data_IF_029078358969
#
_entry.id   IF_029078358969
#
_cell.length_a   1.000
_cell.length_b   1.000
_cell.length_c   1.000
_cell.angle_alpha   90.00
_cell.angle_beta   90.00
_cell.angle_gamma   90.00
#
_symmetry.space_group_name_H-M   'P 1'
#
loop_
_entity.id
_entity.type
_entity.pdbx_description
1 polymer ?
#
# COMPACT_ATOMS: atom_id res chain seq x y z
N UNK A 1 -3.18 -28.68 23.70
CA UNK A 1 -2.28 -28.96 22.31
C UNK A 1 -2.13 -27.53 21.87
N UNK A 2 -1.10 -26.75 21.71
CA UNK A 2 -1.07 -25.87 21.13
C UNK A 2 -0.89 -26.05 19.97
N UNK A 3 -1.30 -25.97 18.73
CA UNK A 3 -0.93 -26.07 17.29
C UNK A 3 -1.18 -24.56 16.37
N UNK A 4 -0.62 -23.75 17.08
CA UNK A 4 -0.72 -22.30 16.49
C UNK A 4 0.61 -21.88 15.66
N UNK A 5 0.60 -22.03 14.48
CA UNK A 5 1.73 -20.80 13.56
C UNK A 5 3.42 -21.47 13.97
N UNK A 6 3.64 -21.82 15.02
CA UNK A 6 4.72 -21.90 15.86
C UNK A 6 5.69 -22.53 14.83
N UNK A 7 7.16 -22.31 14.31
CA UNK A 7 8.25 -22.98 13.56
C UNK A 7 8.83 -24.13 14.79
N UNK A 8 7.98 -25.17 14.70
CA UNK A 8 8.11 -26.03 15.64
C UNK A 8 9.77 -27.04 15.34
N UNK A 9 10.55 -27.46 16.07
CA UNK A 9 11.73 -27.99 15.47
C UNK A 9 11.63 -29.33 13.96
N UNK A 10 10.61 -29.88 14.09
CA UNK A 10 10.26 -30.75 13.05
C UNK A 10 9.83 -29.85 12.04
N UNK A 11 9.50 -29.02 11.83
CA UNK A 11 8.83 -28.35 10.57
C UNK A 11 10.17 -27.57 10.24
N UNK A 12 11.29 -27.24 11.26
CA UNK A 12 12.84 -26.64 10.52
C UNK A 12 13.44 -27.33 10.32
N UNK A 13 13.41 -28.94 10.69
CA UNK A 13 14.03 -30.09 10.28
C UNK A 13 13.50 -30.32 9.12
N UNK A 14 12.22 -30.21 8.46
CA UNK A 14 11.11 -30.70 7.34
C UNK A 14 11.82 -29.61 6.56
N UNK A 15 11.55 -27.83 6.86
CA UNK A 15 12.35 -27.30 5.79
C UNK A 15 13.67 -26.72 5.43
N UNK A 16 14.19 -27.46 6.05
CA UNK A 16 15.96 -27.73 5.99
C UNK A 16 15.99 -28.97 5.14
N UNK A 17 15.70 -30.04 5.24
CA UNK A 17 15.64 -31.16 4.20
C UNK A 17 14.73 -30.65 2.60
N UNK A 18 14.04 -30.21 2.71
CA UNK A 18 13.15 -29.36 1.54
C UNK A 18 14.10 -28.62 0.90
N UNK A 19 14.67 -27.36 1.68
CA UNK A 19 15.59 -26.66 1.08
C UNK A 19 17.03 -26.89 0.89
N UNK A 20 17.49 -28.09 1.22
CA UNK A 20 18.62 -28.90 0.44
C UNK A 20 18.35 -29.74 -1.00
N UNK A 21 17.07 -30.31 -0.93
CA UNK A 21 16.41 -31.12 -1.93
C UNK A 21 16.26 -30.12 -3.29
N UNK A 22 16.25 -28.69 -3.25
CA UNK A 22 15.96 -28.30 -4.33
C UNK A 22 14.97 -27.01 -4.67
N UNK A 23 13.94 -27.73 -3.54
CA UNK A 23 12.72 -26.95 -3.64
C UNK A 23 12.25 -25.44 -3.62
N UNK A 24 10.93 -24.79 -4.17
CA UNK A 24 10.85 -23.55 -4.21
C UNK A 24 10.51 -22.97 -3.10
N UNK A 25 10.45 -22.29 -2.24
CA UNK A 25 9.68 -22.01 -1.42
C UNK A 25 8.41 -21.50 -1.30
N UNK A 26 7.63 -21.57 -2.31
CA UNK A 26 6.05 -21.82 -2.52
C UNK A 26 5.64 -23.34 -2.29
N UNK A 27 6.69 -24.52 -3.09
CA UNK A 27 6.20 -25.56 -2.83
C UNK A 27 6.53 -26.15 -1.47
N UNK A 28 7.43 -25.81 -1.02
CA UNK A 28 7.74 -26.15 0.61
C UNK A 28 6.83 -25.26 0.94
N UNK A 29 6.08 -24.02 1.25
CA UNK A 29 5.14 -23.86 1.80
C UNK A 29 3.61 -24.45 1.80
N UNK A 30 3.44 -24.71 0.87
CA UNK A 30 2.39 -26.12 0.29
C UNK A 30 2.42 -27.37 0.99
N UNK A 31 3.50 -27.74 1.42
CA UNK A 31 4.08 -29.32 1.88
C UNK A 31 3.93 -28.68 3.57
N UNK A 32 4.56 -27.63 3.96
CA UNK A 32 4.52 -27.27 5.19
C UNK A 32 3.05 -27.10 5.86
N UNK A 33 2.06 -26.28 4.66
CA UNK A 33 1.02 -25.97 5.46
C UNK A 33 0.54 -25.02 6.62
N UNK A 34 -0.59 -24.04 6.50
CA UNK A 34 -0.35 -23.09 7.63
C UNK A 34 0.41 -22.30 7.15
N UNK A 35 1.72 -22.11 6.72
CA UNK A 35 3.16 -21.24 6.40
C UNK A 35 2.58 -20.40 4.93
N UNK A 36 2.97 -19.09 4.41
CA UNK A 36 3.31 -18.31 3.23
C UNK A 36 4.48 -18.67 2.74
N UNK A 37 4.70 -18.81 1.52
CA UNK A 37 5.72 -18.79 0.74
C UNK A 37 7.26 -17.75 1.52
N UNK A 38 6.29 -16.50 1.79
CA UNK A 38 7.30 -15.52 2.56
C UNK A 38 7.71 -15.71 4.15
N UNK A 39 7.15 -16.34 4.78
CA UNK A 39 7.37 -17.01 5.71
C UNK A 39 8.61 -17.94 6.09
N UNK A 40 8.70 -19.09 4.76
CA UNK A 40 9.23 -19.79 4.55
C UNK A 40 11.24 -19.23 4.20
N UNK A 41 10.68 -18.39 3.35
CA UNK A 41 12.38 -17.18 2.83
C UNK A 41 12.52 -16.59 4.04
N UNK A 42 11.71 -15.97 4.94
CA UNK A 42 12.20 -15.62 6.29
C UNK A 42 12.67 -16.66 7.28
N UNK A 43 12.33 -17.39 7.50
CA UNK A 43 12.89 -18.33 7.93
C UNK A 43 14.21 -19.05 7.51
N UNK A 44 14.09 -19.53 6.09
CA UNK A 44 15.34 -19.67 6.02
C UNK A 44 17.07 -18.87 6.11
N UNK A 45 16.48 -17.43 5.35
CA UNK A 45 17.00 -16.57 6.18
C UNK A 45 17.77 -16.17 7.47
N UNK A 46 16.83 -16.33 8.27
CA UNK A 46 17.42 -15.91 9.68
C UNK A 46 17.70 -17.55 10.20
N UNK A 47 17.64 -18.92 9.28
CA UNK A 47 18.28 -20.13 9.89
C UNK A 47 19.88 -19.87 9.10
N UNK A 48 20.58 -19.18 7.87
CA UNK A 48 21.55 -18.75 7.49
C UNK A 48 21.73 -20.04 6.34
N UNK A 49 21.02 -20.50 5.80
CA UNK A 49 20.95 -21.55 5.03
C UNK A 49 21.09 -20.75 3.55
N UNK A 50 22.03 -20.92 3.15
CA UNK A 50 22.57 -20.29 1.98
C UNK A 50 21.38 -20.12 0.58
N UNK A 51 21.63 -19.18 0.49
CA UNK A 51 20.93 -18.35 -1.08
C UNK A 51 21.30 -19.33 -1.98
N UNK A 52 19.77 -20.20 -2.48
CA UNK A 52 20.14 -20.20 -4.17
C UNK A 52 20.34 -19.39 -4.77
N UNK A 53 21.30 -18.73 -5.53
CA UNK A 53 20.76 -17.72 -6.38
C UNK A 53 20.56 -18.16 -7.51
N UNK A 54 19.76 -17.53 -7.78
CA UNK A 54 18.25 -17.51 -8.95
C UNK A 54 18.91 -18.10 -10.37
N UNK A 55 18.62 -19.72 -10.56
CA UNK A 55 18.65 -20.46 -11.90
C UNK A 55 17.48 -20.25 -12.20
N UNK A 56 17.54 -19.38 -13.57
CA UNK A 56 16.08 -19.63 -14.26
C UNK A 56 15.82 -20.67 -14.74
N UNK A 57 14.40 -21.50 -14.53
CA UNK A 57 13.76 -22.48 -14.86
C UNK A 57 12.60 -22.44 -14.99
N UNK A 58 12.34 -21.79 -16.57
CA UNK A 58 10.69 -21.98 -16.84
C UNK A 58 10.45 -23.22 -16.90
N UNK A 59 8.97 -23.74 -16.25
CA UNK A 59 8.29 -24.75 -16.86
C UNK A 59 6.63 -23.88 -16.42
N UNK A 60 5.56 -24.52 -17.23
CA UNK A 60 4.37 -23.93 -17.76
C UNK A 60 3.50 -23.72 -16.67
N UNK A 61 3.13 -22.46 -16.28
CA UNK A 61 1.74 -22.80 -15.38
C UNK A 61 0.36 -22.36 -16.40
N UNK A 62 -0.42 -24.03 -16.11
CA UNK A 62 -1.19 -24.00 -16.41
C UNK A 62 -2.26 -22.99 -15.82
N UNK A 63 -3.17 -22.30 -17.00
CA UNK A 63 -4.37 -21.36 -16.42
C UNK A 63 -5.41 -21.95 -15.97
N UNK A 64 -5.91 -20.74 -15.04
CA UNK A 64 -7.27 -21.45 -14.38
C UNK A 64 -8.06 -20.02 -15.09
N UNK A 65 -8.81 -20.33 -15.98
CA UNK A 65 -9.48 -19.45 -15.92
C UNK A 65 -11.01 -19.10 -14.47
N UNK A 66 -10.88 -17.58 -14.32
CA UNK A 66 -12.40 -16.90 -13.44
C UNK A 66 -13.10 -17.52 -14.16
N UNK A 67 -14.47 -18.80 -13.23
CA UNK A 67 -15.78 -17.98 -13.64
C UNK A 67 -15.97 -16.76 -13.10
N UNK A 68 -17.20 -16.02 -14.01
CA UNK A 68 -17.80 -14.85 -13.66
C UNK A 68 -18.95 -15.43 -12.50
N UNK A 69 -18.96 -15.07 -11.72
CA UNK A 69 -20.21 -14.74 -11.27
C UNK A 69 -20.49 -13.03 -11.00
N UNK A 70 -21.67 -13.10 -11.57
CA UNK A 70 -22.23 -11.75 -11.62
C UNK A 70 -23.50 -11.93 -10.26
N UNK A 71 -23.46 -10.46 -9.71
CA UNK A 71 -24.19 -10.31 -8.77
C UNK A 71 -24.53 -9.18 -9.08
N UNK A 72 -26.16 -9.23 -9.63
CA UNK A 72 -27.05 -8.01 -9.65
C UNK A 72 -27.58 -7.52 -8.16
N UNK A 73 -27.69 -6.78 -8.01
CA UNK A 73 -28.50 -6.04 -6.86
C UNK A 73 -29.15 -4.64 -7.44
N UNK A 74 -30.52 -4.51 -7.76
CA UNK A 74 -31.49 -3.85 -7.97
C UNK A 74 -32.23 -3.39 -7.19
N UNK A 75 -32.35 -2.21 -6.52
CA UNK A 75 -33.29 -1.39 -5.77
C UNK A 75 -32.60 -0.24 -5.43
N UNK A 76 -33.38 0.76 -5.32
CA UNK A 76 -35.03 1.18 -5.77
C UNK A 76 -35.36 2.41 -6.10
N UNK A 77 -35.04 3.29 -7.30
CA UNK A 77 -35.82 4.72 -7.36
C UNK A 77 -37.16 5.10 -7.10
N UNK A 78 -37.03 5.86 -5.64
CA UNK A 78 -38.78 6.38 -5.06
C UNK A 78 -39.12 7.95 -5.85
N UNK A 79 -39.57 8.18 -6.66
CA UNK A 79 -39.83 9.19 -7.22
C UNK A 79 -40.55 10.05 -6.38
N UNK A 80 -40.57 11.15 -6.43
CA UNK A 80 -41.31 12.52 -5.97
C UNK A 80 -41.72 13.72 -6.86
N UNK A 81 -42.93 13.77 -7.24
CA UNK A 81 -43.38 14.73 -8.05
C UNK A 81 -43.27 15.62 -8.58
N UNK A 82 -43.18 16.29 -8.92
CA UNK A 82 -43.23 17.79 -9.71
C UNK A 82 -44.38 18.74 -9.55
N UNK A 83 -44.15 19.78 -8.67
CA UNK A 83 -45.69 20.73 -8.71
C UNK A 83 -45.14 21.73 -9.86
N UNK A 84 -45.71 22.34 -10.85
CA UNK A 84 -46.07 23.17 -11.50
C UNK A 84 -45.01 24.32 -11.80
N UNK A 85 -45.25 24.70 -13.00
CA UNK A 85 -44.60 26.53 -13.05
C UNK A 85 -45.51 27.33 -12.23
N UNK A 86 -45.06 27.95 -11.65
CA UNK A 86 -45.82 29.86 -11.60
C UNK A 86 -45.15 30.35 -12.08
N UNK A 87 -45.72 31.00 -13.18
CA UNK A 87 -44.69 32.10 -13.88
C UNK A 87 -44.26 33.00 -13.09
N UNK A 88 -42.96 33.46 -12.55
CA UNK A 88 -42.45 34.49 -12.68
C UNK A 88 -42.05 35.98 -13.68
N UNK A 89 -43.25 36.72 -13.85
CA UNK A 89 -43.06 37.96 -14.40
C UNK A 89 -42.71 38.82 -13.07
N UNK A 90 -41.76 39.18 -13.30
CA UNK A 90 -40.86 40.57 -12.91
C UNK A 90 -38.94 41.00 -12.75
N UNK A 91 -38.84 41.53 -13.93
CA UNK A 91 -37.37 42.05 -13.98
C UNK A 91 -37.14 42.79 -12.43
N UNK A 92 -36.05 41.53 -12.36
CA UNK A 92 -35.57 41.78 -10.94
C UNK A 92 -33.94 42.19 -11.35
N UNK A 93 -33.35 43.39 -11.26
CA UNK A 93 -31.90 43.28 -11.48
C UNK A 93 -31.15 42.08 -10.93
N UNK A 94 -30.45 41.57 -12.21
CA UNK A 94 -29.60 40.22 -11.73
C UNK A 94 -28.83 40.66 -10.74
N UNK A 95 -28.79 39.78 -9.51
CA UNK A 95 -28.17 39.81 -8.80
C UNK A 95 -26.22 40.27 -8.93
N UNK A 96 -25.44 41.20 -9.02
CA UNK A 96 -23.92 41.22 -9.19
C UNK A 96 -23.68 40.12 -8.61
N UNK A 97 -22.93 38.94 -8.97
CA UNK A 97 -22.33 38.60 -8.64
C UNK A 97 -20.67 38.86 -7.98
N UNK A 98 -20.57 39.04 -6.76
CA UNK A 98 -19.33 39.03 -6.62
C UNK A 98 -18.02 38.35 -7.48
N UNK A 99 -17.10 39.00 -7.99
CA UNK A 99 -16.38 38.54 -8.69
C UNK A 99 -15.57 37.08 -7.95
N UNK A 100 -15.22 36.45 -8.23
CA UNK A 100 -14.74 35.43 -7.26
C UNK A 100 -13.65 35.69 -7.19
N UNK A 101 -13.18 35.58 -5.42
CA UNK A 101 -11.79 35.54 -4.95
C UNK A 101 -11.23 35.18 -5.75
N UNK A 102 -9.60 35.73 -6.05
CA UNK A 102 -8.80 35.56 -6.56
C UNK A 102 -8.42 34.03 -6.03
N UNK A 103 -7.89 32.96 -6.57
CA UNK A 103 -7.47 31.38 -6.35
C UNK A 103 -6.43 31.56 -5.39
N UNK A 104 -6.40 30.66 -4.47
CA UNK A 104 -5.60 30.72 -3.28
C UNK A 104 -4.17 30.71 -3.73
N UNK A 105 -3.19 31.67 -3.22
CA UNK A 105 -1.99 31.63 -3.50
C UNK A 105 -0.95 30.08 -3.89
N UNK A 106 -0.60 29.59 -4.39
CA UNK A 106 0.48 28.26 -4.12
C UNK A 106 0.64 27.70 -2.62
N UNK A 107 -0.06 27.65 -1.87
CA UNK A 107 0.65 27.12 -0.56
C UNK A 107 2.15 26.88 -0.72
N UNK A 108 2.91 27.34 -0.34
CA UNK A 108 4.71 27.19 -0.53
C UNK A 108 4.45 25.49 0.14
N UNK A 109 4.69 24.71 -0.82
CA UNK A 109 5.43 23.06 -0.82
C UNK A 109 5.92 23.31 1.03
N UNK A 110 5.81 22.78 1.83
CA UNK A 110 5.74 22.67 3.49
C UNK A 110 7.19 21.93 3.02
N UNK A 111 8.09 22.71 3.02
CA UNK A 111 9.92 22.60 3.36
C UNK A 111 10.27 21.77 4.70
N UNK A 112 10.41 20.77 3.79
CA UNK A 112 11.04 20.18 4.35
C UNK A 112 12.11 20.65 6.14
N UNK A 113 11.95 20.65 7.27
CA UNK A 113 12.36 21.23 8.29
C UNK A 113 14.07 20.45 8.46
N UNK A 114 14.45 19.18 8.14
CA UNK A 114 15.26 18.82 8.14
C UNK A 114 16.10 18.66 9.43
N UNK A 115 15.05 17.68 10.16
CA UNK A 115 15.63 17.95 11.97
C UNK A 115 16.33 16.65 11.66
N UNK A 116 17.01 16.54 13.40
CA UNK A 116 17.62 15.27 13.20
C UNK A 116 16.45 14.44 14.08
N UNK A 117 17.45 13.07 14.69
CA UNK A 117 16.48 12.40 15.55
C UNK A 117 16.09 12.89 16.96
N UNK A 118 16.97 13.83 17.68
CA UNK A 118 16.90 14.29 18.63
C UNK A 118 16.07 15.47 18.72
N UNK A 119 15.56 16.20 17.64
CA UNK A 119 14.79 17.20 17.45
C UNK A 119 13.64 16.97 16.97
N UNK A 120 13.13 15.43 17.07
CA UNK A 120 12.30 15.16 16.39
C UNK A 120 10.76 14.92 17.06
N UNK A 121 9.99 15.76 16.50
CA UNK A 121 9.23 15.60 17.96
C UNK A 121 7.67 14.44 17.59
N UNK A 122 6.83 13.89 18.16
CA UNK A 122 5.33 13.26 17.94
C UNK A 122 4.51 13.92 16.90
N UNK A 123 4.41 14.90 17.19
CA UNK A 123 3.64 15.61 15.54
C UNK A 123 4.20 16.15 13.90
N UNK A 124 5.25 15.43 14.46
CA UNK A 124 6.43 15.85 13.21
C UNK A 124 6.26 15.06 12.29
N UNK A 125 6.73 14.98 11.00
CA UNK A 125 6.85 14.17 9.85
C UNK A 125 8.15 13.43 10.14
N UNK A 126 8.02 11.73 10.24
CA UNK A 126 9.57 11.24 10.24
C UNK A 126 10.10 10.39 9.21
N UNK A 127 9.68 11.05 7.78
CA UNK A 127 10.03 10.62 6.66
C UNK A 127 11.25 10.78 6.51
N UNK A 128 12.75 9.95 6.40
CA UNK A 128 13.84 9.97 6.15
C UNK A 128 14.50 10.49 5.04
N UNK A 129 15.30 11.13 5.22
CA UNK A 129 16.01 11.68 4.40
C UNK A 129 17.66 11.57 4.17
N UNK A 130 18.46 11.10 3.50
CA UNK A 130 19.35 10.70 2.91
C UNK A 130 19.31 9.40 3.45
N UNK A 131 20.94 9.48 3.83
CA UNK A 131 21.32 7.32 4.46
C UNK A 131 21.73 7.33 5.71
N UNK A 132 21.12 6.10 5.99
CA UNK A 132 21.31 6.68 7.91
C UNK A 132 22.83 6.18 8.54
N UNK A 133 23.70 5.75 7.87
CA UNK A 133 24.94 5.35 7.76
C UNK A 133 25.72 7.23 7.66
N UNK A 134 25.22 8.16 6.83
CA UNK A 134 25.77 9.37 6.70
C UNK A 134 25.69 10.75 8.01
N UNK A 135 26.41 11.75 8.22
CA UNK A 135 26.14 12.22 9.37
C UNK A 135 25.12 13.66 8.62
N UNK A 136 24.49 13.59 7.87
CA UNK A 136 23.76 13.89 6.85
C UNK A 136 22.42 13.47 7.02
N UNK A 137 21.79 12.65 7.71
CA UNK A 137 20.56 11.98 7.64
C UNK A 137 19.72 12.99 8.57
N UNK A 138 18.24 12.67 8.23
CA UNK A 138 17.52 13.91 8.56
C UNK A 138 15.83 13.84 8.70
N UNK A 139 15.87 13.77 9.32
CA UNK A 139 13.80 13.96 8.98
C UNK A 139 13.24 15.29 8.76
N UNK A 140 12.25 14.71 7.95
CA UNK A 140 11.26 15.96 7.16
C UNK A 140 11.47 16.51 8.33
N UNK A 141 10.73 16.49 9.38
CA UNK A 141 10.54 17.31 10.26
C UNK A 141 8.79 18.50 10.13
N UNK A 142 8.32 18.11 8.67
CA UNK A 142 7.21 19.05 8.68
C UNK A 142 6.24 18.72 9.59
N UNK A 143 4.62 19.57 9.44
CA UNK A 143 3.99 19.02 10.65
C UNK A 143 3.13 17.20 10.03
N UNK A 144 3.25 16.50 10.88
CA UNK A 144 2.37 15.39 11.03
C UNK A 144 0.97 15.71 10.50
N UNK A 145 0.10 14.79 9.63
CA UNK A 145 -1.31 14.26 9.99
C UNK A 145 -1.64 14.43 10.91
N UNK A 146 -2.70 14.26 11.37
CA UNK A 146 -3.49 13.71 12.87
C UNK A 146 -3.69 12.07 12.68
N UNK A 147 -3.25 11.35 13.24
CA UNK A 147 -3.07 9.93 13.14
C UNK A 147 -2.21 9.26 11.94
N UNK A 148 -1.36 10.09 11.40
CA UNK A 148 -0.60 9.30 10.69
C UNK A 148 0.88 10.08 10.98
N UNK A 149 1.84 9.41 10.96
CA UNK A 149 3.45 9.62 11.44
C UNK A 149 4.15 10.59 9.96
N UNK A 150 3.37 10.77 8.78
CA UNK A 150 3.97 11.20 7.92
C UNK A 150 3.12 12.98 7.84
N UNK A 151 4.07 14.09 6.66
CA UNK A 151 2.99 15.21 6.44
C UNK A 151 2.44 14.93 5.01
N UNK A 152 1.60 15.46 4.79
CA UNK A 152 0.69 15.50 3.42
C UNK A 152 1.19 14.68 1.92
N UNK A 153 2.55 15.47 1.69
CA UNK A 153 3.54 15.05 0.81
C UNK A 153 4.33 13.67 1.13
N UNK A 154 4.80 13.50 2.35
CA UNK A 154 5.43 11.89 2.50
C UNK A 154 4.12 10.95 2.93
N UNK A 155 2.97 11.14 3.59
CA UNK A 155 2.01 10.53 3.46
C UNK A 155 1.69 9.60 1.82
N UNK A 156 1.75 10.20 0.92
CA UNK A 156 1.10 9.98 -0.16
C UNK A 156 2.26 9.24 -1.19
N UNK A 157 3.59 9.68 -0.34
CA UNK A 157 4.74 8.38 -0.82
C UNK A 157 4.32 7.21 -0.29
N UNK A 158 4.13 7.06 1.14
CA UNK A 158 4.30 6.27 2.02
C UNK A 158 3.03 5.02 1.78
N UNK A 159 1.57 5.64 1.39
CA UNK A 159 0.21 5.28 1.70
C UNK A 159 -0.50 5.12 0.03
N UNK A 160 0.26 4.13 -0.88
CA UNK A 160 0.03 3.97 -2.19
C UNK A 160 -1.32 3.12 -2.21
N UNK A 161 -2.31 3.51 -2.93
CA UNK A 161 -3.98 2.72 -2.98
C UNK A 161 -3.73 1.27 -3.56
N UNK A 162 -3.82 0.75 -3.09
CA UNK A 162 -3.90 -1.08 -2.87
C UNK A 162 -4.80 -1.18 -4.69
N UNK A 163 -5.00 -0.60 -5.62
CA UNK A 163 -5.28 -0.49 -7.11
C UNK A 163 -4.31 -0.25 -7.77
N UNK A 164 -3.02 0.95 -7.47
CA UNK A 164 -2.08 1.44 -7.65
C UNK A 164 -0.60 0.82 -7.76
N UNK A 165 -0.64 -0.20 -6.44
CA UNK A 165 0.29 -1.49 -6.57
C UNK A 165 0.05 -2.32 -7.37
N UNK A 166 -1.31 -2.83 -7.65
CA UNK A 166 -1.84 -3.75 -9.13
C UNK A 166 -1.05 -3.54 -10.20
N UNK A 167 -1.19 -2.67 -10.39
CA UNK A 167 -0.81 -1.75 -12.12
C UNK A 167 0.45 -1.39 -12.11
N UNK A 168 1.70 -1.49 -10.54
CA UNK A 168 2.82 -1.38 -10.89
C UNK A 168 3.24 -2.30 -10.84
N UNK A 169 2.76 -3.70 -10.22
CA UNK A 169 3.47 -4.77 -10.44
C UNK A 169 3.05 -5.67 -11.80
N UNK A 170 1.98 -5.08 -12.31
CA UNK A 170 1.33 -5.56 -13.63
C UNK A 170 2.75 -4.88 -14.67
N UNK A 171 3.24 -3.76 -14.88
CA UNK A 171 3.89 -3.16 -15.65
C UNK A 171 5.50 -3.52 -15.28
N UNK A 172 5.85 -3.68 -14.09
CA UNK A 172 6.74 -4.64 -13.58
C UNK A 172 6.88 -5.81 -14.23
N UNK A 173 5.94 -6.54 -14.45
CA UNK A 173 5.32 -7.52 -14.71
C UNK A 173 6.01 -8.23 -16.56
N UNK A 174 6.29 -6.93 -17.16
CA UNK A 174 6.29 -6.88 -18.60
C UNK A 174 7.44 -6.52 -19.30
N UNK A 175 8.48 -6.29 -18.15
CA UNK A 175 10.17 -5.99 -18.40
C UNK A 175 10.45 -6.90 -18.09
#
# INVERSE_FOLDING_TARGET
>A
MEAGLSWTDDRVALLRRLWEDGQSASKIAAQLGGVTRNAVIGKVHRLGLGGRARGAEEAPASTPTPKAVEIETAIAVVETQAPEPVAILSHRPAPVFPTPAPAPEPVALAVSKRVTIMDLRESMCRWPLGDPTTPEFRFCGARSITGLPYCTHHAEIAYQPAAERKRDRRVASFR
#
